data_IF_648622513496
#
_entry.id   IF_648622513496
#
_cell.length_a   1.000
_cell.length_b   1.000
_cell.length_c   1.000
_cell.angle_alpha   90.00
_cell.angle_beta   90.00
_cell.angle_gamma   90.00
#
_symmetry.space_group_name_H-M   'P 1'
#
loop_
_entity.id
_entity.type
_entity.pdbx_description
1 polymer ?
#
# COMPACT_ATOMS: atom_id res chain seq x y z
N UNK A 1 -35.17 9.90 -11.46
CA UNK A 1 -33.64 9.19 -11.70
C UNK A 1 -32.72 9.36 -10.70
N UNK A 2 -32.71 8.88 -9.15
CA UNK A 2 -31.35 9.30 -8.69
C UNK A 2 -30.16 9.33 -9.21
N UNK A 3 -29.11 10.08 -9.65
CA UNK A 3 -27.80 9.76 -10.37
C UNK A 3 -27.19 9.36 -9.01
N UNK A 4 -26.82 8.08 -9.47
CA UNK A 4 -25.75 7.25 -8.26
C UNK A 4 -24.64 8.04 -8.67
N UNK A 5 -24.37 9.06 -7.47
CA UNK A 5 -22.62 9.56 -7.33
C UNK A 5 -22.22 9.03 -7.55
N UNK A 6 -20.72 8.94 -8.63
CA UNK A 6 -19.92 7.73 -9.03
C UNK A 6 -19.25 7.46 -7.88
N UNK A 7 -19.06 6.31 -6.94
CA UNK A 7 -18.16 5.63 -6.31
C UNK A 7 -16.93 6.12 -6.56
N UNK A 8 -15.89 6.40 -5.17
CA UNK A 8 -14.76 6.88 -5.50
C UNK A 8 -13.99 5.76 -5.19
N UNK A 9 -14.01 4.74 -6.24
CA UNK A 9 -13.13 3.74 -5.81
C UNK A 9 -11.84 3.83 -5.81
N UNK A 10 -11.39 2.91 -4.39
CA UNK A 10 -10.14 3.22 -4.07
C UNK A 10 -9.67 2.02 -4.28
N UNK A 11 -10.10 0.78 -3.78
CA UNK A 11 -9.62 -0.59 -4.82
C UNK A 11 -10.17 -1.24 -5.17
N UNK A 12 -9.20 -1.88 -6.17
CA UNK A 12 -9.57 -3.32 -6.77
C UNK A 12 -9.72 -4.51 -6.53
N UNK A 13 -10.46 -5.30 -6.22
CA UNK A 13 -10.00 -6.98 -6.01
C UNK A 13 -10.24 -7.68 -7.23
N UNK A 14 -9.53 -8.20 -8.11
CA UNK A 14 -9.02 -8.71 -9.04
C UNK A 14 -9.62 -10.36 -8.27
N UNK A 15 -10.05 -11.14 -8.84
CA UNK A 15 -10.41 -12.44 -8.58
C UNK A 15 -10.49 -13.48 -9.65
N UNK A 16 -10.14 -14.77 -10.19
CA UNK A 16 -10.15 -15.62 -10.78
C UNK A 16 -10.88 -16.84 -10.74
N UNK A 17 -11.95 -17.41 -11.31
CA UNK A 17 -13.30 -18.55 -10.78
C UNK A 17 -13.00 -19.12 -11.52
N UNK A 18 -12.64 -20.79 -11.39
CA UNK A 18 -12.96 -21.94 -11.80
C UNK A 18 -14.26 -22.83 -12.06
N UNK A 19 -14.87 -23.25 -12.57
CA UNK A 19 -16.18 -24.20 -12.04
C UNK A 19 -15.88 -25.43 -12.95
N UNK A 20 -16.81 -26.42 -12.49
CA UNK A 20 -17.06 -27.77 -13.46
C UNK A 20 -18.76 -27.92 -13.51
N UNK A 21 -19.13 -26.70 -14.89
CA UNK A 21 -20.45 -26.85 -15.72
C UNK A 21 -20.69 -25.82 -16.29
N UNK A 22 -21.45 -25.09 -16.27
CA UNK A 22 -22.12 -24.05 -16.82
C UNK A 22 -22.52 -23.33 -16.10
N UNK A 23 -21.87 -22.21 -16.39
CA UNK A 23 -22.26 -20.78 -15.11
C UNK A 23 -22.98 -19.60 -15.85
N UNK A 24 -23.57 -18.68 -15.17
CA UNK A 24 -23.64 -17.89 -16.00
C UNK A 24 -23.84 -16.28 -15.18
N UNK A 25 -23.22 -15.11 -15.41
CA UNK A 25 -23.22 -14.23 -14.73
C UNK A 25 -24.00 -13.76 -13.43
N UNK A 26 -25.67 -14.13 -13.17
CA UNK A 26 -26.32 -13.83 -12.02
C UNK A 26 -25.65 -15.11 -11.17
N UNK A 27 -25.49 -16.21 -11.53
CA UNK A 27 -24.78 -17.02 -10.22
C UNK A 27 -23.87 -16.97 -9.38
N UNK A 28 -22.67 -16.19 -10.09
CA UNK A 28 -21.62 -16.06 -9.74
C UNK A 28 -21.85 -14.64 -8.66
N UNK A 29 -22.68 -13.63 -9.06
CA UNK A 29 -22.90 -12.45 -8.12
C UNK A 29 -23.72 -12.98 -6.71
N UNK A 30 -25.03 -14.17 -6.97
CA UNK A 30 -25.71 -14.35 -6.23
C UNK A 30 -24.83 -15.48 -4.99
N UNK A 31 -23.82 -15.93 -5.50
CA UNK A 31 -22.60 -16.78 -5.00
C UNK A 31 -22.24 -15.91 -3.91
N UNK A 32 -21.21 -14.66 -5.00
CA UNK A 32 -20.98 -13.48 -4.20
C UNK A 32 -21.48 -13.04 -2.93
N UNK A 33 -23.08 -12.64 -3.14
CA UNK A 33 -23.76 -11.70 -2.05
C UNK A 33 -24.18 -13.07 -0.93
N UNK A 34 -24.26 -14.00 -1.57
CA UNK A 34 -25.78 -15.28 -0.54
C UNK A 34 -24.38 -15.53 0.09
N UNK A 35 -23.23 -16.45 -0.64
CA UNK A 35 -21.86 -17.25 0.70
C UNK A 35 -21.41 -16.37 2.02
N UNK A 36 -20.86 -14.97 1.53
CA UNK A 36 -20.11 -14.27 2.08
C UNK A 36 -21.10 -13.55 3.68
N UNK A 37 -22.50 -13.59 3.48
CA UNK A 37 -23.09 -13.43 4.32
C UNK A 37 -23.17 -13.80 5.73
N UNK A 38 -23.26 -12.56 6.98
CA UNK A 38 -22.65 -13.59 8.10
C UNK A 38 -21.65 -13.41 8.52
N UNK A 39 -20.52 -13.61 7.39
CA UNK A 39 -19.78 -14.01 8.09
C UNK A 39 -18.52 -12.78 8.57
N UNK A 40 -18.73 -11.69 7.92
CA UNK A 40 -17.57 -10.64 8.33
C UNK A 40 -18.52 -9.48 9.53
N UNK A 41 -19.50 -10.13 10.21
CA UNK A 41 -20.15 -9.04 10.60
C UNK A 41 -21.29 -8.02 10.07
N UNK A 42 -22.46 -7.36 10.38
CA UNK A 42 -23.30 -6.33 9.81
C UNK A 42 -22.67 -5.43 8.95
N UNK A 43 -21.72 -5.22 9.31
CA UNK A 43 -21.24 -3.65 8.68
C UNK A 43 -20.53 -4.05 7.92
N UNK A 44 -19.91 -4.98 7.51
CA UNK A 44 -19.14 -5.62 6.34
C UNK A 44 -19.99 -6.81 5.23
N UNK A 45 -21.27 -6.84 5.59
CA UNK A 45 -22.31 -7.55 4.22
C UNK A 45 -22.18 -6.85 3.26
N UNK A 46 -21.72 -7.33 1.93
CA UNK A 46 -21.38 -6.77 0.82
C UNK A 46 -22.91 -6.53 0.23
N UNK A 47 -23.50 -6.87 0.20
CA UNK A 47 -25.14 -6.15 0.05
C UNK A 47 -25.57 -4.94 0.53
N UNK A 48 -25.50 -5.02 1.53
CA UNK A 48 -25.75 -3.30 1.92
C UNK A 48 -24.66 -2.31 1.83
N UNK A 49 -23.25 -2.55 2.05
CA UNK A 49 -21.74 -2.13 1.52
C UNK A 49 -22.10 -1.40 -0.27
N UNK A 50 -22.90 -2.61 -1.32
CA UNK A 50 -23.49 -2.14 -2.76
C UNK A 50 -24.39 -0.67 -2.11
N UNK A 51 -25.45 -1.06 -1.71
CA UNK A 51 -26.52 -0.13 -1.64
C UNK A 51 -25.62 1.55 -1.06
N UNK A 52 -24.99 1.41 -0.31
CA UNK A 52 -24.30 2.26 0.49
C UNK A 52 -23.09 2.81 -0.39
N UNK A 53 -22.84 2.44 -1.56
CA UNK A 53 -21.68 3.04 -2.54
C UNK A 53 -20.34 2.77 -1.80
N UNK A 54 -20.12 1.77 -1.35
CA UNK A 54 -18.63 1.61 -0.57
C UNK A 54 -18.21 0.27 -1.82
N UNK A 55 -19.35 -0.55 -2.08
CA UNK A 55 -19.28 -1.30 -3.03
C UNK A 55 -19.79 -0.91 -4.56
N UNK A 56 -19.12 -0.94 -5.25
CA UNK A 56 -19.26 -0.74 -6.92
C UNK A 56 -19.78 -2.01 -7.75
N UNK A 57 -20.56 -1.49 -8.58
CA UNK A 57 -20.77 -2.40 -9.33
C UNK A 57 -19.40 -3.96 -9.93
N UNK A 58 -19.85 -5.07 -9.54
CA UNK A 58 -19.39 -6.14 -9.76
C UNK A 58 -19.25 -6.69 -11.03
N UNK A 59 -17.67 -6.58 -11.55
CA UNK A 59 -17.84 -6.97 -12.99
C UNK A 59 -17.36 -8.50 -13.21
N UNK A 60 -18.19 -9.60 -13.57
CA UNK A 60 -17.72 -10.70 -14.20
C UNK A 60 -17.66 -10.73 -15.34
N UNK A 61 -16.96 -11.67 -16.19
CA UNK A 61 -16.14 -12.00 -17.47
C UNK A 61 -16.51 -13.19 -17.72
N UNK A 62 -17.31 -14.21 -18.31
CA UNK A 62 -17.20 -15.38 -18.23
C UNK A 62 -16.67 -16.05 -19.47
N UNK A 63 -15.88 -17.23 -19.56
CA UNK A 63 -15.48 -18.17 -20.78
C UNK A 63 -15.41 -19.17 -20.63
N UNK A 64 -16.49 -19.90 -21.41
CA UNK A 64 -16.27 -21.72 -21.16
C UNK A 64 -15.63 -22.09 -22.59
N UNK A 65 -14.88 -23.54 -21.40
CA UNK A 65 -14.38 -24.14 -22.60
C UNK A 65 -14.29 -25.62 -22.34
N UNK A 66 -15.37 -26.17 -23.08
CA UNK A 66 -15.55 -27.81 -22.95
C UNK A 66 -16.55 -27.57 -22.05
N UNK A 67 -16.69 -28.14 -20.55
CA UNK A 67 -16.97 -28.56 -19.54
C UNK A 67 -16.56 -27.99 -18.48
N UNK A 68 -15.88 -26.98 -18.54
CA UNK A 68 -15.16 -26.14 -17.36
C UNK A 68 -15.33 -24.43 -18.09
N UNK A 69 -16.03 -23.86 -16.98
CA UNK A 69 -16.15 -22.41 -16.88
C UNK A 69 -15.29 -21.35 -16.24
N UNK A 70 -14.24 -20.92 -16.82
CA UNK A 70 -13.28 -19.76 -16.50
C UNK A 70 -13.98 -18.56 -16.08
N UNK A 71 -13.79 -17.80 -15.26
CA UNK A 71 -14.43 -16.64 -14.35
C UNK A 71 -13.10 -15.36 -14.03
N UNK A 72 -13.35 -14.41 -15.00
CA UNK A 72 -12.57 -12.90 -14.14
C UNK A 72 -13.66 -12.42 -13.34
N UNK A 73 -13.11 -12.32 -11.79
CA UNK A 73 -14.29 -11.06 -11.26
C UNK A 73 -13.59 -10.01 -10.99
N UNK A 74 -14.29 -8.71 -10.84
CA UNK A 74 -13.43 -7.59 -10.42
C UNK A 74 -14.23 -7.05 -9.51
N UNK A 75 -14.49 -6.62 -7.92
CA UNK A 75 -15.06 -6.14 -7.33
C UNK A 75 -13.98 -4.78 -6.95
N UNK A 76 -14.85 -3.50 -6.93
CA UNK A 76 -14.48 -2.34 -7.39
C UNK A 76 -14.90 -1.48 -5.55
N UNK A 77 -13.86 -1.57 -4.99
CA UNK A 77 -14.05 -1.00 -3.60
C UNK A 77 -13.56 0.46 -2.94
N UNK A 78 -14.80 0.95 -2.05
CA UNK A 78 -14.46 2.55 -1.28
C UNK A 78 -13.81 2.14 -0.04
N UNK A 79 -13.78 1.18 0.52
CA UNK A 79 -13.63 0.52 1.61
C UNK A 79 -12.32 1.23 2.06
N UNK A 80 -11.78 0.92 3.51
CA UNK A 80 -10.32 0.78 3.84
C UNK A 80 -9.69 -0.18 3.12
N UNK A 81 -8.31 -0.58 3.34
CA UNK A 81 -7.55 -1.78 2.91
C UNK A 81 -7.99 -2.83 4.27
N UNK A 82 -7.72 -2.76 5.44
CA UNK A 82 -8.49 -3.67 6.29
C UNK A 82 -9.48 -4.56 5.79
N UNK A 83 -11.10 -3.66 5.42
CA UNK A 83 -11.85 -4.42 5.43
C UNK A 83 -12.07 -4.54 3.64
N UNK A 84 -11.39 -4.23 2.71
CA UNK A 84 -11.48 -4.53 1.58
C UNK A 84 -10.60 -6.00 1.89
N UNK A 85 -9.38 -6.04 2.47
CA UNK A 85 -8.66 -7.61 2.17
C UNK A 85 -9.82 -8.54 3.16
N UNK A 86 -10.32 -7.99 4.01
CA UNK A 86 -11.62 -9.12 4.58
C UNK A 86 -12.43 -9.42 3.76
N UNK A 87 -13.51 -8.61 2.79
CA UNK A 87 -13.95 -8.92 1.77
C UNK A 87 -13.55 -10.09 0.67
N UNK A 88 -12.34 -9.50 0.34
CA UNK A 88 -11.87 -10.25 -0.78
C UNK A 88 -11.11 -11.81 0.41
N UNK A 89 -10.77 -11.87 1.07
CA UNK A 89 -10.67 -13.17 1.86
C UNK A 89 -12.21 -13.95 1.45
N UNK A 90 -13.27 -13.17 2.59
CA UNK A 90 -14.33 -13.89 2.03
C UNK A 90 -15.51 -14.41 0.98
N UNK A 91 -14.37 -13.50 -0.08
CA UNK A 91 -14.97 -14.35 -1.60
C UNK A 91 -14.19 -15.20 -1.93
N UNK A 92 -12.68 -15.47 -1.46
CA UNK A 92 -11.82 -16.92 -1.58
C UNK A 92 -12.62 -18.08 -0.45
N UNK A 93 -13.27 -18.13 0.21
CA UNK A 93 -14.04 -18.92 0.91
C UNK A 93 -15.11 -19.17 0.06
N UNK A 94 -15.79 -19.40 -1.00
CA UNK A 94 -17.11 -19.41 -1.75
C UNK A 94 -16.14 -20.80 -2.28
N UNK A 95 -16.80 -21.67 -2.00
CA UNK A 95 -16.75 -23.00 -2.93
C UNK A 95 -17.59 -23.87 -3.64
N UNK A 96 -18.87 -23.00 -4.03
CA UNK A 96 -19.91 -23.55 -4.71
C UNK A 96 -20.37 -21.66 -5.69
N UNK A 97 -21.38 -22.01 -6.91
CA UNK A 97 -21.03 -21.05 -7.66
C UNK A 97 -23.11 -21.68 -8.61
N UNK A 98 -23.59 -21.49 -7.90
CA UNK A 98 -24.78 -21.50 -8.78
C UNK A 98 -24.80 -23.21 -8.54
N UNK A 99 -25.20 -24.39 -9.45
CA UNK A 99 -25.79 -25.85 -9.39
C UNK A 99 -23.72 -26.30 -9.21
N UNK A 100 -23.24 -25.91 -9.57
CA UNK A 100 -21.35 -26.45 -9.67
C UNK A 100 -20.86 -25.86 -8.88
N UNK A 101 -19.63 -26.75 -8.48
CA UNK A 101 -18.36 -26.81 -7.29
C UNK A 101 -17.49 -25.69 -7.96
N UNK A 102 -16.90 -24.71 -7.44
CA UNK A 102 -16.24 -23.36 -7.64
C UNK A 102 -15.05 -23.78 -6.89
N UNK A 103 -14.01 -22.74 -7.64
CA UNK A 103 -12.81 -22.69 -6.73
C UNK A 103 -12.51 -20.61 -7.37
N UNK A 104 -12.96 -19.52 -6.08
CA UNK A 104 -12.20 -19.01 -6.72
C UNK A 104 -11.31 -18.21 -5.57
N UNK A 105 -9.88 -17.16 -6.48
CA UNK A 105 -8.47 -17.26 -6.25
C UNK A 105 -8.87 -15.55 -6.44
N UNK A 106 -7.89 -15.03 -5.09
CA UNK A 106 -8.49 -13.63 -5.55
C UNK A 106 -6.47 -13.39 -5.63
N UNK A 107 -6.52 -13.05 -6.97
CA UNK A 107 -4.70 -12.79 -7.30
C UNK A 107 -4.30 -11.69 -7.10
N UNK A 108 -5.10 -10.40 -6.71
CA UNK A 108 -4.95 -9.26 -6.15
C UNK A 108 -5.50 -8.10 -5.68
N UNK A 109 -5.37 -7.29 -5.17
CA UNK A 109 -5.76 -5.96 -4.48
C UNK A 109 -4.82 -4.78 -4.81
N UNK A 110 -5.20 -3.84 -6.25
CA UNK A 110 -4.59 -3.06 -6.53
C UNK A 110 -5.45 -1.53 -6.16
N UNK A 111 -4.60 -0.26 -5.40
CA UNK A 111 -4.94 1.02 -5.46
C UNK A 111 -5.45 1.47 -6.68
N UNK A 112 -6.57 1.73 -6.94
CA UNK A 112 -6.67 2.53 -8.56
C UNK A 112 -6.81 3.85 -8.25
N UNK A 113 -6.01 4.49 -6.99
CA UNK A 113 -6.00 5.54 -7.09
C UNK A 113 -4.30 6.30 -6.90
N UNK A 114 -3.73 5.24 -7.26
CA UNK A 114 -1.88 5.56 -7.40
C UNK A 114 -1.95 6.56 -8.40
N UNK A 115 -2.25 5.56 -10.00
CA UNK A 115 -2.59 6.42 -11.34
C UNK A 115 -3.01 7.89 -11.63
N UNK A 116 -4.10 8.08 -10.85
CA UNK A 116 -3.99 10.10 -10.35
C UNK A 116 -3.80 10.46 -9.60
N UNK A 117 -3.03 10.29 -8.66
CA UNK A 117 -2.16 10.41 -8.05
C UNK A 117 -0.80 11.33 -8.60
N UNK A 118 -0.25 10.50 -9.77
CA UNK A 118 0.87 10.26 -9.86
C UNK A 118 0.52 11.79 -11.48
N UNK A 119 -0.80 11.74 -11.68
CA UNK A 119 -0.94 12.67 -12.96
C UNK A 119 -1.37 13.66 -12.46
N UNK A 120 -2.15 14.01 -11.28
CA UNK A 120 -2.32 15.45 -10.61
C UNK A 120 -1.09 15.86 -9.99
N UNK A 121 0.11 15.14 -9.62
CA UNK A 121 1.60 15.75 -9.57
C UNK A 121 2.30 16.04 -10.87
N UNK A 122 2.15 15.60 -11.90
CA UNK A 122 2.78 15.81 -12.87
C UNK A 122 2.09 17.03 -13.59
N UNK A 123 0.32 16.80 -13.21
CA UNK A 123 0.00 18.05 -13.96
C UNK A 123 0.25 19.02 -12.76
N UNK A 124 0.35 19.31 -11.65
CA UNK A 124 0.37 20.40 -10.81
C UNK A 124 1.92 20.43 -11.25
N UNK A 125 3.12 20.02 -11.41
CA UNK A 125 4.55 20.61 -11.65
C UNK A 125 4.16 21.34 -13.34
N UNK A 126 3.06 20.82 -14.07
CA UNK A 126 3.73 21.27 -15.86
C UNK A 126 2.64 22.87 -15.34
N UNK A 127 1.67 23.02 -14.92
CA UNK A 127 0.74 23.98 -14.17
C UNK A 127 1.79 25.13 -13.47
N UNK A 128 2.34 24.68 -12.19
CA UNK A 128 3.34 25.74 -11.78
C UNK A 128 4.98 26.33 -13.04
N UNK A 129 5.10 25.28 -13.59
CA UNK A 129 6.07 26.10 -14.54
C UNK A 129 5.51 26.97 -15.77
N UNK A 130 4.31 27.01 -16.12
CA UNK A 130 3.62 28.26 -16.35
C UNK A 130 3.09 29.55 -15.85
N UNK A 131 3.27 29.47 -14.55
CA UNK A 131 2.99 30.17 -13.53
C UNK A 131 4.11 31.59 -13.96
N UNK A 132 3.75 32.41 -14.60
CA UNK A 132 4.80 33.42 -14.77
C UNK A 132 4.51 34.37 -14.05
N UNK A 133 6.03 34.85 -13.11
CA UNK A 133 6.26 36.08 -11.94
C UNK A 133 6.56 35.86 -10.65
N UNK A 134 6.46 34.74 -10.60
CA UNK A 134 7.30 34.51 -8.69
C UNK A 134 8.70 34.25 -8.50
N UNK A 135 9.31 34.82 -8.17
CA UNK A 135 10.70 34.71 -8.16
C UNK A 135 10.98 33.57 -6.98
N UNK A 136 10.33 32.39 -6.69
CA UNK A 136 10.25 31.75 -5.67
C UNK A 136 10.15 30.18 -6.25
N UNK A 137 10.53 29.84 -7.45
CA UNK A 137 10.01 28.78 -8.28
C UNK A 137 10.89 27.38 -7.71
N UNK A 138 11.98 27.37 -6.69
CA UNK A 138 12.64 26.41 -6.32
C UNK A 138 12.36 26.73 -5.15
N UNK A 139 12.13 27.12 -4.22
CA UNK A 139 11.69 27.15 -2.89
C UNK A 139 10.00 26.39 -2.31
N UNK A 140 9.32 26.41 -4.04
CA UNK A 140 8.06 26.11 -3.57
C UNK A 140 8.40 24.96 -4.35
N UNK A 141 8.61 24.78 -5.32
CA UNK A 141 8.55 23.27 -6.22
C UNK A 141 9.58 22.33 -4.48
N UNK A 142 10.20 22.27 -3.85
CA UNK A 142 10.67 21.68 -2.33
C UNK A 142 9.53 21.40 -1.95
N UNK A 143 8.78 22.31 -1.74
CA UNK A 143 7.42 22.27 -0.59
C UNK A 143 6.71 21.32 -1.26
N UNK A 144 6.25 20.76 -2.36
CA UNK A 144 5.25 20.10 -2.94
C UNK A 144 6.44 18.54 -2.81
N UNK A 145 7.47 18.24 -2.99
CA UNK A 145 8.36 17.31 -2.91
C UNK A 145 8.34 16.64 -1.54
N UNK A 146 8.18 18.03 -0.43
CA UNK A 146 8.21 17.39 1.20
C UNK A 146 6.78 16.90 1.36
N UNK A 147 5.75 17.34 0.91
CA UNK A 147 4.38 17.31 1.37
C UNK A 147 4.34 15.61 0.57
N UNK A 148 4.46 15.61 -0.47
CA UNK A 148 4.58 13.66 -1.51
C UNK A 148 5.73 13.13 -0.49
N UNK A 149 6.92 13.23 0.10
CA UNK A 149 7.81 12.32 0.94
C UNK A 149 7.57 12.22 2.14
N UNK A 150 7.08 12.58 2.97
CA UNK A 150 6.89 11.85 4.08
C UNK A 150 6.30 10.44 4.05
N UNK A 151 5.67 10.31 3.14
CA UNK A 151 5.73 8.62 3.04
C UNK A 151 6.92 7.55 3.11
N UNK A 152 8.19 7.96 2.94
CA UNK A 152 9.40 7.45 3.01
C UNK A 152 9.80 6.71 4.42
N UNK A 153 9.16 7.23 5.43
CA UNK A 153 9.38 7.00 6.64
C UNK A 153 9.12 6.24 7.26
N UNK A 154 9.49 4.85 8.15
CA UNK A 154 8.68 3.80 8.38
C UNK A 154 9.86 3.69 9.51
N UNK A 155 9.48 2.59 10.86
CA UNK A 155 9.55 2.11 11.65
C UNK A 155 10.12 0.88 11.71
N UNK A 156 11.72 0.00 12.23
CA UNK A 156 12.31 -0.41 12.05
C UNK A 156 12.71 -1.29 13.48
N UNK A 157 12.65 -2.82 13.76
CA UNK A 157 12.82 -3.42 14.98
C UNK A 157 11.96 -3.46 16.05
N UNK A 158 12.05 -3.70 16.95
CA UNK A 158 11.29 -3.69 18.35
C UNK A 158 11.77 -2.66 18.87
N UNK A 159 12.70 -1.51 18.52
CA UNK A 159 12.90 -0.41 19.22
C UNK A 159 12.02 1.12 18.53
N UNK A 160 11.54 0.32 17.54
CA UNK A 160 10.67 1.38 16.43
C UNK A 160 11.57 2.21 16.14
N UNK A 161 12.55 2.19 15.70
CA UNK A 161 13.91 3.08 14.99
C UNK A 161 13.31 3.61 13.79
N UNK A 162 13.26 5.15 13.66
CA UNK A 162 13.05 5.38 12.63
C UNK A 162 14.18 5.56 11.53
N UNK A 163 13.22 4.79 10.12
CA UNK A 163 14.32 4.29 9.10
C UNK A 163 13.25 4.52 7.71
N UNK A 164 14.74 5.17 6.56
CA UNK A 164 14.06 4.66 5.42
C UNK A 164 13.80 3.18 4.72
N UNK A 165 14.09 3.26 3.77
CA UNK A 165 14.36 1.84 2.53
C UNK A 165 15.56 1.16 3.17
N UNK A 166 15.55 -0.09 3.90
CA UNK A 166 16.99 -1.20 4.13
C UNK A 166 16.92 -2.24 3.35
N UNK A 167 15.98 -1.94 1.90
CA UNK A 167 16.22 -3.52 1.13
C UNK A 167 17.55 -3.75 0.99
N UNK A 168 18.51 -2.79 0.61
CA UNK A 168 19.79 -2.35 -0.21
C UNK A 168 20.86 -3.01 0.44
N UNK A 169 22.05 -3.35 -0.05
CA UNK A 169 22.97 -4.35 0.67
C UNK A 169 23.79 -2.73 1.69
N UNK A 170 23.90 -1.57 1.36
CA UNK A 170 24.32 -0.59 1.97
C UNK A 170 23.35 0.41 2.81
N UNK A 171 24.06 0.62 4.35
CA UNK A 171 22.72 1.62 5.02
C UNK A 171 23.63 2.45 5.77
N UNK A 172 23.05 3.70 6.06
CA UNK A 172 23.60 4.58 6.30
C UNK A 172 22.81 4.81 8.21
N UNK A 173 23.80 4.67 9.08
CA UNK A 173 23.25 5.13 10.45
C UNK A 173 23.70 6.31 10.90
N UNK A 174 22.37 6.91 11.70
CA UNK A 174 22.59 8.07 12.39
C UNK A 174 21.94 8.39 13.42
N UNK A 175 22.32 9.37 14.41
CA UNK A 175 22.08 9.30 15.98
C UNK A 175 20.64 9.32 16.13
N UNK A 176 19.94 10.62 15.41
CA UNK A 176 18.72 11.06 15.80
C UNK A 176 17.47 10.86 14.34
N UNK A 177 16.34 10.25 14.58
CA UNK A 177 15.26 10.65 14.29
C UNK A 177 14.74 12.38 12.94
N UNK A 178 15.70 13.11 13.30
CA UNK A 178 15.58 14.47 12.88
C UNK A 178 16.62 14.01 11.44
N UNK A 179 17.48 13.31 11.69
CA UNK A 179 18.85 13.22 10.84
C UNK A 179 18.03 12.28 9.91
N UNK A 180 17.41 11.33 10.15
CA UNK A 180 16.59 10.31 9.21
C UNK A 180 15.91 10.96 8.29
N UNK A 181 14.95 11.82 8.76
CA UNK A 181 14.45 12.84 7.89
C UNK A 181 14.88 13.66 7.34
N UNK A 182 15.72 14.24 7.22
CA UNK A 182 16.91 15.17 6.61
C UNK A 182 17.19 14.70 5.64
N UNK A 183 18.10 13.54 5.76
CA UNK A 183 18.83 12.61 4.34
C UNK A 183 17.51 11.91 3.92
N UNK A 184 16.54 11.43 4.55
CA UNK A 184 15.36 11.16 3.50
C UNK A 184 14.68 12.27 2.65
N UNK A 185 14.67 13.33 3.02
CA UNK A 185 14.34 15.38 2.37
C UNK A 185 15.43 15.22 1.53
N UNK A 186 16.99 14.56 1.61
CA UNK A 186 17.99 15.24 1.04
C UNK A 186 18.09 14.24 0.07
N UNK A 187 17.43 13.22 -0.02
CA UNK A 187 16.96 11.75 -1.11
C UNK A 187 17.54 10.46 -0.75
N UNK A 188 19.02 10.17 0.65
CA UNK A 188 19.13 9.00 0.46
C UNK A 188 18.10 8.34 1.73
N UNK A 189 17.63 7.10 0.89
CA UNK A 189 16.36 6.42 1.59
C UNK A 189 16.80 5.48 2.58
N UNK A 190 18.10 4.64 2.56
CA UNK A 190 18.95 4.15 3.19
C UNK A 190 19.16 4.48 4.63
N UNK A 191 18.57 5.34 4.81
CA UNK A 191 19.18 5.41 6.43
C UNK A 191 18.25 4.89 8.19
N UNK A 192 18.80 4.55 9.03
CA UNK A 192 18.40 4.32 10.09
C UNK A 192 19.12 5.07 11.41
N UNK A 193 17.64 5.59 11.63
CA UNK A 193 18.34 6.38 13.19
C UNK A 193 18.42 5.75 14.45
N UNK A 194 19.70 5.83 15.23
CA UNK A 194 19.56 4.98 16.70
C UNK A 194 18.77 5.26 17.60
N UNK A 195 17.74 6.61 17.59
CA UNK A 195 17.13 7.22 18.28
C UNK A 195 18.01 7.28 19.75
N UNK A 196 19.22 7.96 19.54
CA UNK A 196 20.22 8.01 21.07
C UNK A 196 21.56 7.78 20.89
N UNK A 197 22.04 7.85 22.00
CA UNK A 197 23.77 7.32 21.67
C UNK A 197 23.91 6.30 22.08
N UNK A 198 22.93 5.14 22.21
CA UNK A 198 23.30 3.63 22.60
C UNK A 198 23.24 2.93 20.75
N UNK A 199 23.50 2.13 21.00
CA UNK A 199 23.83 1.06 19.93
C UNK A 199 23.07 0.25 20.14
N UNK A 200 21.32 0.17 19.10
CA UNK A 200 20.43 -0.80 19.22
C UNK A 200 20.81 -2.10 19.05
N UNK A 201 20.31 -3.12 19.34
CA UNK A 201 20.91 -4.72 18.73
C UNK A 201 20.36 -4.75 17.49
N UNK A 202 19.52 -4.20 16.73
CA UNK A 202 18.78 -3.99 15.34
C UNK A 202 19.51 -3.08 14.33
N UNK A 203 20.62 -2.50 15.09
CA UNK A 203 21.64 -2.20 14.02
C UNK A 203 22.58 -2.96 14.24
N UNK A 204 22.68 -3.86 15.21
CA UNK A 204 24.07 -4.79 15.36
C UNK A 204 23.59 -5.47 14.41
N UNK A 205 22.76 -5.93 14.37
CA UNK A 205 22.29 -7.38 13.31
C UNK A 205 21.96 -7.16 11.91
N UNK A 206 21.87 -5.63 11.71
CA UNK A 206 21.88 -5.77 10.33
C UNK A 206 23.34 -5.49 9.60
N UNK A 207 24.19 -5.13 10.70
CA UNK A 207 26.10 -4.97 10.44
C UNK A 207 26.17 -6.23 10.18
N UNK A 208 25.83 -7.53 10.38
CA UNK A 208 26.28 -8.65 10.18
C UNK A 208 25.78 -9.05 8.72
N UNK A 209 24.86 -8.28 7.97
CA UNK A 209 24.34 -8.70 6.57
C UNK A 209 24.78 -7.64 5.82
N UNK A 210 24.93 -6.49 6.21
CA UNK A 210 25.02 -5.10 5.10
C UNK A 210 26.41 -4.25 5.45
N UNK A 211 26.71 -3.41 4.87
CA UNK A 211 27.20 -2.25 4.82
C UNK A 211 27.00 -1.13 5.43
N UNK A 212 27.48 -0.89 6.53
CA UNK A 212 27.19 0.12 7.11
C UNK A 212 27.99 1.40 7.32
N UNK A 213 27.42 2.63 7.02
CA UNK A 213 28.38 3.87 7.07
C UNK A 213 27.72 4.77 8.71
N UNK A 214 28.42 5.16 9.35
CA UNK A 214 27.82 5.88 10.36
C UNK A 214 28.00 7.24 10.08
N UNK A 215 26.92 8.33 10.26
CA UNK A 215 27.13 9.33 10.38
C UNK A 215 27.13 10.31 11.54
N UNK A 216 28.08 10.41 12.21
CA UNK A 216 28.07 10.97 13.88
C UNK A 216 28.24 12.22 13.48
N UNK A 217 27.81 13.35 14.61
CA UNK A 217 28.09 14.98 15.28
C UNK A 217 29.21 15.24 15.12
N UNK A 218 30.17 16.11 14.44
CA UNK A 218 31.15 16.23 14.53
C UNK A 218 31.81 17.05 15.84
N UNK A 219 30.78 17.19 17.06
CA UNK A 219 30.99 17.73 18.31
C UNK A 219 31.58 16.35 19.19
N UNK A 220 31.87 17.17 20.25
CA UNK A 220 32.81 16.23 21.20
C UNK A 220 32.17 14.86 21.93
N UNK A 221 30.70 15.01 21.92
CA UNK A 221 29.62 13.81 22.19
C UNK A 221 29.38 13.14 21.07
N UNK A 222 29.69 13.04 19.78
CA UNK A 222 29.21 12.57 19.05
C UNK A 222 31.00 11.57 18.36
N UNK A 223 31.79 12.12 18.35
CA UNK A 223 33.02 11.51 18.80
C UNK A 223 33.87 10.41 19.77
N UNK A 224 33.10 11.06 20.65
CA UNK A 224 32.87 9.67 22.02
C UNK A 224 32.34 8.91 21.84
N UNK A 225 31.41 8.60 21.39
CA UNK A 225 30.22 7.81 21.45
C UNK A 225 30.78 6.93 20.21
N UNK A 226 30.84 7.28 19.02
CA UNK A 226 31.35 6.56 17.67
C UNK A 226 32.93 6.05 17.86
N UNK A 227 33.80 6.02 18.77
CA UNK A 227 35.25 5.60 18.71
C UNK A 227 35.32 4.19 19.25
N UNK A 228 34.43 4.68 20.48
CA UNK A 228 34.39 3.36 21.84
C UNK A 228 33.37 2.15 21.11
N UNK A 229 32.62 2.58 19.90
CA UNK A 229 31.68 1.29 19.35
C UNK A 229 31.99 0.81 18.09
N UNK A 230 31.93 1.42 17.23
CA UNK A 230 32.74 1.46 15.68
C UNK A 230 33.82 0.12 15.75
N UNK A 231 34.16 -0.84 16.68
CA UNK A 231 35.57 -1.75 16.40
C UNK A 231 34.53 -2.68 16.59
N UNK A 232 34.16 -3.95 15.26
CA UNK A 232 33.47 -4.96 14.72
C UNK A 232 34.20 -6.27 15.78
#
# INVERSE_FOLDING_TARGET
MAKISPVSIKYMIHASLVAEGALEKPDVIGALFGQTEGLLGADLEMRDLQKEGKIGRIEVELDRHDKRTFGKIKIPTALDQSETTLIAAAVETIERVGPSDAQIEVEKIEDVRGSKRDYILERAKKLMGQIQGSSDSREISNKIKDSARIAGVQEYGKNKLAAGDLGGNEIFVVEGRADVLNLIRAGVKNVIGMNGTKLPEEIKELGKTKEITLFVDGDRGGKLGSCRRIFF
#
